data_IF_271245706162
#
_entry.id   IF_271245706162
#
_cell.length_a   1.000
_cell.length_b   1.000
_cell.length_c   1.000
_cell.angle_alpha   90.00
_cell.angle_beta   90.00
_cell.angle_gamma   90.00
#
_symmetry.space_group_name_H-M   'P 1'
#
loop_
_entity.id
_entity.type
_entity.pdbx_description
1 polymer ?
#
# COMPACT_ATOMS: atom_id res chain seq x y z
N UNK A 1 -13.96 17.38 62.86
CA UNK A 1 -13.08 18.40 62.65
C UNK A 1 -12.88 18.36 61.45
N UNK A 2 -12.82 18.84 59.83
CA UNK A 2 -12.23 18.78 59.02
C UNK A 2 -10.87 19.42 59.19
N UNK A 3 -10.23 18.66 58.25
CA UNK A 3 -9.05 18.96 57.55
C UNK A 3 -8.70 18.83 55.87
N UNK A 4 -9.41 19.56 55.29
CA UNK A 4 -9.02 19.49 53.66
C UNK A 4 -7.75 20.22 53.65
N UNK A 5 -6.78 19.60 53.23
CA UNK A 5 -5.04 20.10 52.69
C UNK A 5 -5.67 20.23 51.42
N UNK A 6 -5.23 20.60 50.32
CA UNK A 6 -5.50 21.26 49.16
C UNK A 6 -3.91 21.33 48.28
N UNK A 7 -3.78 19.33 48.21
CA UNK A 7 -2.51 19.62 47.41
C UNK A 7 -3.22 19.30 45.74
N UNK A 8 -3.13 20.78 45.03
CA UNK A 8 -3.38 20.98 43.57
C UNK A 8 -2.02 20.42 43.09
N UNK A 9 -2.28 19.18 41.81
CA UNK A 9 -1.46 18.50 40.69
C UNK A 9 -0.41 19.12 40.33
N UNK A 10 0.58 19.04 40.39
CA UNK A 10 1.66 19.68 39.59
C UNK A 10 1.97 19.93 38.19
N UNK A 11 1.56 20.89 37.71
CA UNK A 11 2.41 21.26 36.24
C UNK A 11 3.14 20.84 35.52
N UNK A 12 2.79 20.19 34.34
CA UNK A 12 3.96 20.12 33.52
C UNK A 12 4.13 21.34 32.97
N UNK A 13 5.76 21.54 33.25
CA UNK A 13 6.86 22.56 32.97
C UNK A 13 6.70 22.90 31.78
N UNK A 14 6.24 21.74 30.47
CA UNK A 14 6.44 21.86 29.30
C UNK A 14 5.77 22.52 28.33
N UNK A 15 4.37 22.15 29.57
CA UNK A 15 2.67 23.16 28.49
C UNK A 15 1.81 22.97 29.61
N UNK A 16 1.97 22.85 30.54
CA UNK A 16 1.01 23.56 31.70
C UNK A 16 -0.64 23.24 31.64
N UNK A 17 -1.05 22.42 30.87
CA UNK A 17 -2.38 21.99 30.99
C UNK A 17 -2.82 20.49 32.00
N UNK A 18 -3.51 20.61 32.80
CA UNK A 18 -4.19 19.30 33.87
C UNK A 18 -5.49 19.02 33.54
N UNK A 19 -5.37 17.58 33.71
CA UNK A 19 -6.95 16.86 33.90
C UNK A 19 -7.47 16.51 32.71
N UNK A 20 -7.79 15.30 32.60
CA UNK A 20 -8.49 14.48 32.10
C UNK A 20 -8.79 14.74 30.52
N UNK A 21 -7.55 13.45 30.10
CA UNK A 21 -8.21 12.60 28.82
C UNK A 21 -7.89 10.87 29.56
N UNK A 22 -8.50 10.42 30.55
CA UNK A 22 -8.76 9.02 30.44
C UNK A 22 -10.37 9.12 30.32
N UNK A 23 -10.06 9.24 28.25
CA UNK A 23 -11.41 8.45 27.95
C UNK A 23 -10.69 6.78 27.31
N UNK A 24 -11.46 6.27 27.82
CA UNK A 24 -11.48 4.34 28.19
C UNK A 24 -11.79 4.49 26.67
N UNK A 25 -10.63 4.43 25.82
CA UNK A 25 -10.49 3.87 24.63
C UNK A 25 -10.32 2.36 24.46
N UNK A 26 -12.29 1.89 24.40
CA UNK A 26 -12.11 0.40 24.49
C UNK A 26 -11.58 0.00 23.64
N UNK A 27 -9.91 -0.23 23.10
CA UNK A 27 -9.56 -1.09 22.32
C UNK A 27 -10.28 -2.38 22.52
N UNK A 28 -10.94 -2.96 21.46
CA UNK A 28 -11.30 -4.23 21.02
C UNK A 28 -9.94 -5.41 21.54
N UNK A 29 -9.58 -5.85 22.18
CA UNK A 29 -8.96 -6.89 22.98
C UNK A 29 -8.21 -7.41 21.59
N UNK A 30 -7.26 -6.86 21.03
CA UNK A 30 -6.27 -7.66 19.72
C UNK A 30 -6.15 -9.19 20.89
N UNK A 31 -7.10 -9.84 20.02
CA UNK A 31 -6.62 -11.38 20.52
C UNK A 31 -5.24 -11.74 20.21
N UNK A 32 -4.90 -12.37 21.31
CA UNK A 32 -3.30 -12.74 21.08
C UNK A 32 -3.27 -13.91 19.82
N UNK A 33 -2.71 -13.64 18.94
CA UNK A 33 -2.91 -14.94 17.84
C UNK A 33 -1.76 -16.21 18.29
N UNK A 34 -2.99 -17.11 18.37
CA UNK A 34 -2.57 -18.51 18.66
C UNK A 34 -2.16 -19.18 17.03
N UNK A 35 -1.28 -20.04 16.38
CA UNK A 35 -1.71 -20.18 15.69
C UNK A 35 -2.19 -21.31 15.70
N UNK A 36 -3.48 -21.07 14.61
CA UNK A 36 -4.73 -21.95 14.20
C UNK A 36 -4.65 -22.51 12.71
N UNK A 37 -3.73 -24.00 12.73
CA UNK A 37 -3.12 -24.10 11.21
C UNK A 37 -4.32 -24.37 10.29
N UNK A 38 -5.88 -25.09 11.05
CA UNK A 38 -7.03 -25.25 10.25
C UNK A 38 -7.57 -23.52 9.70
N UNK A 39 -7.51 -22.69 10.44
CA UNK A 39 -8.11 -21.12 10.15
C UNK A 39 -7.10 -20.90 9.40
N UNK A 40 -5.73 -21.25 9.61
CA UNK A 40 -4.44 -20.35 8.21
C UNK A 40 -5.02 -21.35 6.72
N UNK A 41 -4.70 -22.22 6.61
CA UNK A 41 -5.14 -23.28 5.71
C UNK A 41 -6.29 -22.92 4.64
N UNK A 42 -7.43 -22.60 5.57
CA UNK A 42 -9.19 -22.43 5.12
C UNK A 42 -8.86 -20.75 4.40
N UNK A 43 -8.09 -19.89 5.36
CA UNK A 43 -8.01 -18.76 4.57
C UNK A 43 -7.49 -18.42 3.50
N UNK A 44 -6.34 -19.20 3.70
CA UNK A 44 -5.20 -19.06 2.51
C UNK A 44 -5.92 -19.62 1.33
N UNK A 45 -6.88 -20.54 1.18
CA UNK A 45 -7.86 -21.09 0.00
C UNK A 45 -8.28 -20.08 -0.71
N UNK A 46 -9.36 -19.15 0.44
CA UNK A 46 -10.21 -18.07 0.21
C UNK A 46 -9.43 -16.89 -0.45
N UNK A 47 -8.45 -16.51 -0.41
CA UNK A 47 -7.61 -15.72 -0.62
C UNK A 47 -7.09 -15.80 -2.02
N UNK A 48 -6.57 -17.10 -2.45
CA UNK A 48 -6.04 -17.81 -3.83
C UNK A 48 -7.35 -17.34 -4.70
N UNK A 49 -8.25 -18.27 -3.91
CA UNK A 49 -9.47 -18.19 -4.95
C UNK A 49 -10.28 -17.16 -5.13
N UNK A 50 -10.13 -16.24 -4.54
CA UNK A 50 -10.53 -14.65 -4.82
C UNK A 50 -9.67 -13.72 -5.67
N UNK A 51 -8.38 -14.36 -5.23
CA UNK A 51 -7.29 -13.93 -6.44
C UNK A 51 -7.57 -13.93 -7.75
N UNK A 52 -7.31 -15.62 -8.11
CA UNK A 52 -7.22 -16.14 -8.93
C UNK A 52 -8.86 -15.79 -9.94
N UNK A 53 -10.02 -15.39 -9.39
CA UNK A 53 -10.76 -14.89 -10.25
C UNK A 53 -10.78 -13.37 -10.41
N UNK A 54 -10.09 -12.37 -9.64
CA UNK A 54 -10.10 -11.04 -9.87
C UNK A 54 -9.09 -10.98 -11.20
N UNK A 55 -7.66 -12.00 -11.05
CA UNK A 55 -7.04 -12.27 -12.81
C UNK A 55 -7.81 -12.89 -13.62
N UNK A 56 -8.84 -13.11 -13.47
CA UNK A 56 -9.55 -13.88 -14.75
C UNK A 56 -11.11 -12.49 -14.97
N UNK A 57 -11.34 -12.36 -14.66
CA UNK A 57 -12.46 -11.16 -14.55
C UNK A 57 -12.31 -9.40 -14.64
N UNK A 58 -11.39 -9.56 -14.05
CA UNK A 58 -10.87 -8.23 -13.71
C UNK A 58 -11.88 -7.37 -12.75
N UNK A 59 -13.02 -7.72 -12.17
CA UNK A 59 -13.87 -6.65 -11.39
C UNK A 59 -13.13 -6.31 -10.05
N UNK A 60 -13.12 -4.95 -9.95
CA UNK A 60 -12.31 -4.37 -8.90
C UNK A 60 -13.15 -4.20 -7.57
N UNK A 61 -14.98 -4.12 -8.28
CA UNK A 61 -15.76 -3.57 -7.06
C UNK A 61 -15.98 -4.74 -6.26
N UNK A 62 -16.25 -6.30 -7.29
CA UNK A 62 -16.62 -7.23 -6.85
C UNK A 62 -15.09 -7.80 -5.92
N UNK A 63 -13.86 -7.37 -6.33
CA UNK A 63 -13.15 -8.22 -5.46
C UNK A 63 -12.98 -7.50 -4.10
N UNK A 64 -13.06 -5.97 -3.93
CA UNK A 64 -13.18 -5.15 -2.95
C UNK A 64 -14.23 -5.81 -1.78
N UNK A 65 -15.52 -5.74 -2.39
CA UNK A 65 -16.70 -6.53 -1.99
C UNK A 65 -16.18 -7.87 -1.38
N UNK A 66 -15.78 -9.11 -2.02
CA UNK A 66 -15.00 -9.87 -1.42
C UNK A 66 -14.42 -9.62 -0.29
N UNK A 67 -13.14 -9.00 -0.20
CA UNK A 67 -12.29 -8.77 0.95
C UNK A 67 -12.64 -8.39 1.72
N UNK A 68 -13.89 -7.34 2.14
CA UNK A 68 -14.98 -6.91 3.16
C UNK A 68 -15.42 -8.21 3.55
N UNK A 69 -15.95 -9.01 2.98
CA UNK A 69 -16.63 -9.93 3.08
C UNK A 69 -16.06 -10.49 4.10
N UNK A 70 -14.58 -11.13 3.53
CA UNK A 70 -13.93 -11.93 4.54
C UNK A 70 -13.69 -11.47 5.76
N UNK A 71 -13.61 -10.30 6.50
CA UNK A 71 -13.75 -9.56 7.70
C UNK A 71 -12.37 -10.47 8.45
N UNK A 72 -11.21 -10.08 7.94
CA UNK A 72 -10.58 -10.89 8.89
C UNK A 72 -8.73 -10.26 8.31
N UNK A 73 -8.83 -8.91 8.65
CA UNK A 73 -7.64 -7.82 8.28
C UNK A 73 -6.29 -8.34 8.56
N UNK A 74 -6.10 -9.75 9.57
CA UNK A 74 -5.09 -10.20 10.15
C UNK A 74 -4.22 -10.86 9.02
N UNK A 75 -5.00 -11.45 7.86
CA UNK A 75 -4.48 -11.58 6.43
C UNK A 75 -4.36 -11.10 5.54
N UNK A 76 -4.23 -9.52 5.35
CA UNK A 76 -4.17 -8.45 4.51
C UNK A 76 -2.94 -8.55 3.50
N UNK A 77 -1.65 -8.30 4.58
CA UNK A 77 -0.27 -8.61 4.54
C UNK A 77 -0.52 -10.13 3.35
N UNK A 78 -0.80 -11.33 3.61
CA UNK A 78 -0.69 -12.64 3.16
C UNK A 78 -1.87 -12.24 2.04
N UNK A 79 -2.38 -11.63 1.97
CA UNK A 79 -3.47 -11.51 0.82
C UNK A 79 -2.66 -10.93 -0.44
N UNK A 80 -2.05 -9.67 -0.02
CA UNK A 80 -0.93 -9.15 -0.77
C UNK A 80 0.04 -10.10 -1.33
N UNK A 81 1.07 -10.77 -0.44
CA UNK A 81 1.91 -11.51 -1.25
C UNK A 81 1.45 -12.47 -1.66
N UNK A 82 0.37 -13.13 -1.37
CA UNK A 82 -0.40 -14.43 -2.56
C UNK A 82 -0.47 -13.47 -3.69
N UNK A 83 -1.08 -12.40 -3.87
CA UNK A 83 -1.45 -11.59 -5.04
C UNK A 83 -0.48 -11.58 -6.03
N UNK A 84 0.59 -11.00 -5.55
CA UNK A 84 2.39 -10.96 -5.71
C UNK A 84 2.51 -12.29 -6.49
N UNK A 85 2.73 -13.23 -5.66
CA UNK A 85 2.98 -14.31 -6.55
C UNK A 85 2.18 -14.70 -7.88
N UNK A 86 0.76 -14.63 -7.78
CA UNK A 86 0.02 -15.19 -8.62
C UNK A 86 0.01 -14.18 -9.81
N UNK A 87 0.24 -12.86 -9.44
CA UNK A 87 0.02 -11.82 -10.59
C UNK A 87 2.06 -12.10 -11.45
N UNK A 88 2.84 -12.03 -10.80
CA UNK A 88 4.32 -12.07 -11.06
C UNK A 88 4.11 -13.69 -11.83
N UNK A 89 3.71 -14.93 -11.46
CA UNK A 89 3.69 -15.96 -12.21
C UNK A 89 3.31 -16.35 -13.20
N UNK A 90 1.81 -15.30 -13.28
CA UNK A 90 1.22 -14.94 -14.85
C UNK A 90 1.85 -14.34 -15.85
N UNK A 91 2.28 -13.12 -15.55
CA UNK A 91 3.46 -12.53 -16.04
C UNK A 91 2.47 -11.20 -16.53
N UNK A 92 2.86 -10.31 -17.91
CA UNK A 92 2.10 -9.47 -18.07
C UNK A 92 0.52 -10.18 -18.26
N UNK A 93 -0.60 -9.29 -18.81
CA UNK A 93 -0.32 -7.63 -17.98
C UNK A 93 -0.75 -8.10 -16.84
N UNK A 94 -0.94 -9.03 -15.60
CA UNK A 94 -1.23 -9.32 -14.35
C UNK A 94 -0.58 -8.56 -13.66
N UNK A 95 0.92 -8.25 -13.49
CA UNK A 95 1.88 -6.98 -12.41
C UNK A 95 1.00 -5.72 -12.53
N UNK A 96 0.34 -5.42 -13.91
CA UNK A 96 -0.53 -4.03 -13.84
C UNK A 96 -1.37 -3.94 -12.95
N UNK A 97 -2.42 -5.31 -13.70
CA UNK A 97 -3.88 -5.75 -12.76
C UNK A 97 -3.83 -5.74 -11.32
N UNK A 98 -2.44 -6.26 -10.94
CA UNK A 98 -2.29 -5.89 -9.35
C UNK A 98 -2.32 -4.88 -8.82
N UNK A 99 -1.87 -3.87 -9.11
CA UNK A 99 -0.88 -2.60 -8.83
C UNK A 99 -2.51 -1.59 -8.76
N UNK A 100 -3.51 -1.78 -10.04
CA UNK A 100 -4.39 -1.09 -10.11
C UNK A 100 -5.75 -1.81 -8.79
N UNK A 101 -5.25 -3.12 -8.40
CA UNK A 101 -6.47 -3.46 -7.48
C UNK A 101 -6.11 -2.91 -5.94
N UNK A 102 -4.30 -3.44 -5.59
CA UNK A 102 -3.61 -2.86 -4.35
C UNK A 102 -4.47 -1.25 -4.40
N UNK A 103 -3.84 -0.17 -5.57
CA UNK A 103 -4.74 1.32 -5.12
C UNK A 103 -5.68 1.25 -5.34
N UNK A 104 -6.63 0.51 -5.78
CA UNK A 104 -7.97 0.90 -5.59
C UNK A 104 -8.43 -0.02 -4.21
N UNK A 105 -8.33 -0.91 -3.56
CA UNK A 105 -8.30 -1.19 -2.20
C UNK A 105 -7.62 -0.27 -1.12
N UNK A 106 -6.44 0.44 -1.47
CA UNK A 106 -5.95 0.96 -0.39
C UNK A 106 -6.65 2.56 -0.29
N UNK A 107 -7.31 3.22 -1.12
CA UNK A 107 -8.53 4.69 -2.07
C UNK A 107 -9.28 4.05 -1.08
N UNK A 108 -10.09 2.84 -1.25
CA UNK A 108 -11.29 2.53 -0.40
C UNK A 108 -11.47 2.52 1.39
N UNK A 109 -9.78 2.55 1.90
CA UNK A 109 -9.69 1.98 3.13
C UNK A 109 -9.66 1.05 3.25
N UNK A 110 -9.72 0.00 2.57
CA UNK A 110 -9.99 -1.54 3.00
C UNK A 110 -8.69 -1.99 3.28
N UNK A 111 -7.12 -1.96 2.36
CA UNK A 111 -5.76 -2.06 2.70
C UNK A 111 -5.01 -0.62 3.47
N UNK A 112 -4.57 -0.70 4.11
CA UNK A 112 -3.77 0.15 4.76
C UNK A 112 -2.38 -0.14 3.87
N UNK A 113 -1.05 1.00 4.05
CA UNK A 113 0.55 1.02 3.84
C UNK A 113 1.02 0.37 4.68
N UNK A 114 0.49 -0.40 5.47
CA UNK A 114 1.31 -1.20 6.63
C UNK A 114 1.25 -2.30 5.99
N UNK A 115 -0.13 -3.01 5.37
CA UNK A 115 -0.09 -4.06 4.97
C UNK A 115 0.44 -4.33 3.76
N UNK A 116 0.35 -3.71 2.84
CA UNK A 116 0.55 -3.37 1.71
C UNK A 116 2.36 -3.46 1.59
N UNK A 117 2.53 -2.86 2.38
CA UNK A 117 4.58 -3.13 2.60
C UNK A 117 4.53 -4.28 3.49
N UNK A 118 3.82 -4.78 4.01
CA UNK A 118 4.23 -6.00 4.93
C UNK A 118 4.30 -7.00 3.74
N UNK A 119 2.95 -7.38 2.79
CA UNK A 119 2.96 -8.09 2.14
C UNK A 119 4.55 -8.30 0.88
N UNK A 120 4.77 -6.80 0.84
CA UNK A 120 5.60 -7.01 -0.69
C UNK A 120 7.12 -7.60 0.33
N UNK A 121 7.43 -6.59 1.20
CA UNK A 121 8.56 -7.01 2.34
C UNK A 121 8.51 -8.68 2.27
N UNK A 122 7.73 -9.48 2.85
CA UNK A 122 7.64 -11.04 2.78
C UNK A 122 7.76 -11.33 1.44
N UNK A 123 7.17 -11.39 0.31
CA UNK A 123 7.29 -11.58 -0.80
C UNK A 123 8.80 -11.21 -1.73
N UNK A 124 9.40 -10.06 -1.12
CA UNK A 124 10.64 -9.79 -1.78
C UNK A 124 12.18 -10.94 -0.73
N UNK A 125 11.73 -11.27 0.22
CA UNK A 125 12.45 -12.90 0.85
C UNK A 125 12.21 -13.82 0.08
N UNK A 126 11.23 -14.33 -0.83
CA UNK A 126 11.06 -15.31 -1.63
C UNK A 126 11.65 -14.97 -3.58
N UNK A 127 11.91 -13.84 -3.57
CA UNK A 127 12.40 -13.84 -4.88
C UNK A 127 13.62 -14.60 -5.62
N UNK A 128 14.04 -14.67 -4.33
CA UNK A 128 15.76 -15.17 -5.12
C UNK A 128 15.16 -16.93 -6.06
N UNK A 129 15.88 -17.32 -6.75
CA UNK A 129 15.76 -18.56 -7.59
C UNK A 129 14.15 -18.48 -8.71
N UNK A 130 13.43 -17.18 -9.02
CA UNK A 130 12.28 -16.94 -10.07
C UNK A 130 13.23 -16.48 -11.59
N UNK A 131 11.91 -16.12 -12.03
CA UNK A 131 12.36 -15.65 -13.52
C UNK A 131 13.06 -15.14 -13.92
N UNK A 132 13.77 -14.20 -14.64
CA UNK A 132 14.85 -13.38 -14.97
C UNK A 132 14.03 -12.20 -14.99
N UNK A 133 12.93 -12.23 -15.50
CA UNK A 133 11.41 -11.06 -15.88
C UNK A 133 10.96 -10.99 -14.35
N UNK A 134 10.65 -11.82 -13.68
CA UNK A 134 10.30 -11.33 -12.33
C UNK A 134 10.75 -9.94 -11.54
N UNK A 135 12.32 -9.75 -11.33
CA UNK A 135 12.50 -8.66 -10.77
C UNK A 135 12.24 -7.33 -11.01
N UNK A 136 12.04 -7.14 -12.70
CA UNK A 136 11.47 -6.11 -13.73
C UNK A 136 9.84 -5.63 -13.60
N UNK A 137 9.02 -6.73 -13.68
CA UNK A 137 7.71 -6.74 -12.85
C UNK A 137 7.17 -6.40 -11.88
N UNK A 138 7.90 -7.06 -10.79
CA UNK A 138 7.82 -6.67 -9.17
C UNK A 138 8.40 -4.92 -9.37
N UNK A 139 9.25 -4.79 -9.68
CA UNK A 139 9.71 -3.03 -9.75
C UNK A 139 8.59 -2.30 -10.12
N UNK A 140 8.15 -2.81 -11.25
CA UNK A 140 6.81 -1.67 -11.98
C UNK A 140 5.86 -2.00 -10.78
N UNK A 141 5.68 -2.90 -10.40
CA UNK A 141 4.66 -2.97 -9.50
C UNK A 141 4.77 -1.68 -7.83
N UNK A 142 5.88 -1.88 -7.66
CA UNK A 142 6.41 -1.16 -6.08
C UNK A 142 6.37 0.02 -6.75
N UNK A 143 7.04 0.22 -8.11
CA UNK A 143 7.03 1.93 -9.15
C UNK A 143 5.60 2.67 -8.76
N UNK A 144 4.40 1.41 -9.13
CA UNK A 144 3.10 2.22 -9.17
C UNK A 144 2.57 2.68 -7.71
N UNK A 145 3.02 1.74 -6.30
CA UNK A 145 2.36 1.60 -5.15
C UNK A 145 2.90 2.86 -4.71
N UNK A 146 4.05 3.37 -5.07
CA UNK A 146 5.12 4.81 -4.46
C UNK A 146 4.08 5.45 -5.38
N UNK A 147 4.15 5.80 -6.67
CA UNK A 147 2.95 7.04 -6.90
C UNK A 147 1.55 6.88 -6.59
N UNK A 148 1.05 5.63 -6.00
CA UNK A 148 -0.29 5.93 -5.63
C UNK A 148 -0.14 6.20 -4.24
N UNK A 149 1.12 6.81 -3.97
CA UNK A 149 1.07 6.62 -2.14
C UNK A 149 0.88 5.49 -0.87
N UNK A 150 0.34 4.15 -1.67
CA UNK A 150 -0.27 3.28 -1.11
C UNK A 150 1.45 2.64 -0.04
N UNK A 151 3.15 2.92 -0.81
CA UNK A 151 3.67 2.86 0.06
C UNK A 151 5.07 3.98 0.08
N UNK A 152 5.66 3.72 0.82
CA UNK A 152 6.61 5.02 1.28
C UNK A 152 7.86 4.87 0.83
N UNK A 153 9.01 5.21 0.44
CA UNK A 153 10.23 4.85 0.02
C UNK A 153 10.94 4.63 1.15
N UNK A 154 10.77 4.46 2.70
CA UNK A 154 11.09 4.04 3.20
C UNK A 154 11.06 2.38 3.37
N UNK A 155 9.88 1.90 3.23
CA UNK A 155 9.40 0.80 2.82
C UNK A 155 10.39 0.29 1.70
N UNK A 156 10.04 0.99 0.25
CA UNK A 156 11.27 0.45 -0.62
C UNK A 156 12.33 -0.11 -0.63
N UNK A 157 13.01 0.58 -0.18
CA UNK A 157 14.47 0.70 0.29
C UNK A 157 14.70 -0.86 1.64
N UNK A 158 13.76 -1.13 2.29
CA UNK A 158 13.04 -1.92 3.61
C UNK A 158 13.29 -2.61 2.25
N UNK A 159 12.54 -3.15 1.06
CA UNK A 159 12.13 -4.47 0.28
C UNK A 159 13.55 -4.56 -0.66
N UNK A 160 14.34 -3.45 -0.55
CA UNK A 160 15.66 -3.80 -1.91
C UNK A 160 16.48 -4.49 -0.83
N UNK A 161 16.75 -4.27 0.40
CA UNK A 161 17.58 -4.88 1.28
C UNK A 161 17.04 -6.38 1.64
N UNK A 162 16.09 -6.81 1.39
CA UNK A 162 15.42 -7.86 1.75
C UNK A 162 15.52 -8.78 0.25
N UNK A 163 15.50 -8.59 -0.83
CA UNK A 163 16.25 -8.86 -1.83
C UNK A 163 17.42 -9.78 -1.36
N UNK A 164 17.93 -10.75 -1.89
CA UNK A 164 19.79 -11.58 -1.17
C UNK A 164 20.32 -11.53 -2.51
N UNK A 165 19.87 -11.17 -3.98
CA UNK A 165 20.44 -11.83 -5.20
C UNK A 165 20.61 -10.02 -5.57
N UNK A 166 21.95 -9.47 -5.52
CA UNK A 166 22.05 -8.29 -6.15
C UNK A 166 22.23 -8.04 -7.49
N UNK A 167 21.63 -9.38 -8.18
CA UNK A 167 21.22 -9.39 -9.58
C UNK A 167 20.11 -9.04 -9.43
N UNK A 168 19.17 -9.17 -8.58
CA UNK A 168 17.44 -8.70 -8.79
C UNK A 168 17.41 -7.64 -8.18
N UNK A 169 18.12 -6.73 -7.30
CA UNK A 169 18.51 -5.52 -7.10
C UNK A 169 18.24 -4.89 -8.05
N UNK A 170 18.87 -4.74 -9.03
CA UNK A 170 19.43 -3.65 -9.45
C UNK A 170 18.54 -3.31 -10.96
N UNK A 171 17.58 -4.71 -11.38
CA UNK A 171 16.31 -4.53 -12.25
C UNK A 171 15.14 -4.26 -11.50
N UNK A 172 14.85 -4.63 -10.45
CA UNK A 172 13.60 -3.85 -9.94
C UNK A 172 13.94 -2.84 -9.19
N UNK A 173 14.89 -2.16 -8.86
CA UNK A 173 15.18 -0.53 -8.69
C UNK A 173 14.66 0.17 -10.43
N UNK A 174 15.67 -0.41 -11.29
CA UNK A 174 15.52 0.29 -12.28
C UNK A 174 14.11 0.50 -12.78
N UNK A 175 13.33 -0.84 -12.46
CA UNK A 175 11.90 -1.07 -13.16
C UNK A 175 10.95 0.02 -12.29
N UNK A 176 11.45 -0.05 -10.77
CA UNK A 176 10.83 1.26 -10.07
C UNK A 176 10.48 2.29 -10.40
N UNK A 177 11.74 2.83 -10.73
CA UNK A 177 12.69 4.23 -11.14
C UNK A 177 11.85 4.60 -12.22
N UNK A 178 12.03 3.87 -13.24
CA UNK A 178 11.06 4.12 -14.35
C UNK A 178 9.60 4.98 -14.60
N UNK A 179 9.29 4.27 -13.75
CA UNK A 179 7.02 4.12 -13.50
C UNK A 179 7.45 5.74 -13.17
N UNK A 180 8.25 5.87 -11.78
CA UNK A 180 8.53 7.18 -10.92
C UNK A 180 8.78 8.17 -12.33
N UNK A 181 9.37 7.89 -12.61
CA UNK A 181 10.14 8.90 -13.68
C UNK A 181 9.09 9.39 -15.49
N UNK A 182 8.48 8.18 -15.25
CA UNK A 182 7.60 8.62 -16.60
C UNK A 182 6.42 9.31 -16.56
N UNK A 183 5.61 9.43 -14.77
CA UNK A 183 4.69 9.77 -14.24
C UNK A 183 5.02 11.08 -14.05
N UNK A 184 6.13 11.44 -13.06
CA UNK A 184 6.57 12.87 -13.01
C UNK A 184 6.49 13.25 -14.47
N UNK A 185 7.47 13.28 -15.19
CA UNK A 185 7.48 13.73 -17.24
C UNK A 185 5.84 13.95 -17.79
N UNK A 186 4.66 12.78 -17.74
CA UNK A 186 3.45 13.01 -17.68
C UNK A 186 2.87 14.01 -17.36
N UNK A 187 3.31 14.07 -15.95
CA UNK A 187 2.31 15.33 -15.00
C UNK A 187 3.10 16.66 -15.47
N UNK A 188 4.11 16.83 -15.29
CA UNK A 188 4.99 17.92 -16.28
C UNK A 188 4.45 18.70 -17.77
N UNK A 189 4.17 17.26 -18.30
CA UNK A 189 4.01 17.89 -19.49
C UNK A 189 2.23 18.08 -19.78
N UNK A 190 1.47 17.25 -19.03
CA UNK A 190 -0.09 18.06 -18.92
C UNK A 190 -0.06 19.49 -18.15
N UNK A 191 1.25 19.80 -17.22
CA UNK A 191 1.52 21.31 -16.92
C UNK A 191 1.24 22.04 -17.68
N UNK A 192 2.41 21.53 -18.94
CA UNK A 192 2.70 22.77 -19.87
C UNK A 192 1.64 23.01 -20.98
N UNK A 193 0.80 21.83 -21.31
CA UNK A 193 -0.03 21.81 -22.05
C UNK A 193 -1.04 22.80 -21.94
N UNK A 194 -1.46 22.36 -20.01
CA UNK A 194 -2.49 23.41 -19.27
C UNK A 194 -1.96 24.83 -19.57
N UNK A 195 -0.84 25.31 -19.45
CA UNK A 195 -0.31 26.69 -19.35
C UNK A 195 -0.78 27.47 -20.83
N UNK A 196 -0.42 26.48 -21.82
CA UNK A 196 -0.26 27.01 -23.35
C UNK A 196 -1.67 27.06 -23.85
N UNK A 197 -2.87 26.08 -23.00
CA UNK A 197 -4.51 26.55 -23.55
C UNK A 197 -4.74 27.84 -22.36
N UNK A 198 -4.19 27.94 -21.42
CA UNK A 198 -4.92 29.21 -20.39
C UNK A 198 -4.57 30.57 -21.37
N UNK A 199 -2.83 30.41 -21.54
CA UNK A 199 -2.47 31.74 -22.21
C UNK A 199 -2.75 31.92 -23.85
N UNK A 200 -3.42 31.05 -24.69
CA UNK A 200 -3.91 31.26 -25.93
C UNK A 200 -5.39 31.58 -25.66
N UNK A 201 -5.83 31.69 -24.62
CA UNK A 201 -7.23 32.48 -24.59
C UNK A 201 -7.52 33.60 -23.98
N UNK A 202 -6.76 33.99 -23.58
CA UNK A 202 -6.65 35.43 -22.92
C UNK A 202 -5.95 36.42 -23.95
N UNK A 203 -5.76 36.43 -25.49
CA UNK A 203 -5.86 37.33 -26.51
C UNK A 203 -7.15 38.50 -26.22
N UNK A 204 -6.61 40.12 -25.41
CA UNK A 204 -7.35 40.94 -25.99
C UNK A 204 -7.93 41.22 -26.82
N UNK A 205 -9.33 41.41 -27.42
CA UNK A 205 -9.70 42.05 -28.17
C UNK A 205 -9.07 43.83 -28.45
N UNK A 206 -7.93 43.83 -29.25
CA UNK A 206 -7.68 44.59 -29.55
C UNK A 206 -9.07 46.04 -30.37
N UNK A 207 -9.74 46.71 -29.81
CA UNK A 207 -11.00 47.58 -29.66
C UNK A 207 -9.90 48.78 -30.46
N UNK A 208 -10.16 48.80 -32.28
CA UNK A 208 -9.99 50.46 -32.26
C UNK A 208 -11.24 50.63 -33.16
#
# INVERSE_FOLDING_TARGET
EYKESTSSPSKCEICGCHRNFHRKVEVAAAEEIQPNPKKDELMKGKITSLLDEFFTNRVLEETLQRVVELNSPEYHPEFVREGLYVALKKGPPCHNQFSLLMEHLFDCNVLNAEDIGSGCLVYATTLCGLSIDTPDMFGEIIGNLVMAEAMGFKVFNEILEKVEDKYYKRPLFIAAMKIVDTRVMAEAFLHCFRDAFTNSSSSPLASN
#
